data_IF_925364867718
#
_entry.id   IF_925364867718
#
_cell.length_a   1.000
_cell.length_b   1.000
_cell.length_c   1.000
_cell.angle_alpha   90.00
_cell.angle_beta   90.00
_cell.angle_gamma   90.00
#
_symmetry.space_group_name_H-M   'P 1'
#
loop_
_entity.id
_entity.type
_entity.pdbx_description
1 polymer ?
#
# COMPACT_ATOMS: atom_id res chain seq x y z
N UNK A 1 -24.39 5.41 12.60
CA UNK A 1 -23.21 5.29 11.90
C UNK A 1 -22.68 6.22 11.22
N UNK A 2 -21.48 6.68 11.40
CA UNK A 2 -20.80 8.16 10.63
C UNK A 2 -20.32 7.60 9.28
N UNK A 3 -20.77 8.79 8.74
CA UNK A 3 -20.48 8.45 7.06
C UNK A 3 -18.91 9.32 7.34
N UNK A 4 -18.08 8.84 6.59
CA UNK A 4 -16.38 9.26 6.98
C UNK A 4 -16.22 9.64 5.07
N UNK A 5 -16.37 10.52 4.37
CA UNK A 5 -16.04 10.85 2.69
C UNK A 5 -14.78 11.03 2.40
N UNK A 6 -14.53 10.07 1.13
CA UNK A 6 -13.11 10.90 0.77
C UNK A 6 -13.38 11.17 -0.50
N UNK A 7 -12.68 12.49 -0.85
CA UNK A 7 -12.57 12.74 -2.09
C UNK A 7 -10.79 12.95 -2.58
N UNK A 8 -10.68 12.69 -4.02
CA UNK A 8 -9.63 12.32 -4.57
C UNK A 8 -9.61 13.36 -6.16
N UNK A 9 -8.30 14.34 -5.68
CA UNK A 9 -8.34 14.78 -7.09
C UNK A 9 -7.05 14.68 -7.73
N UNK A 10 -6.78 14.85 -9.21
CA UNK A 10 -5.68 14.63 -9.88
C UNK A 10 -4.39 15.31 -10.32
N UNK A 11 -5.08 16.85 -10.07
CA UNK A 11 -4.05 17.87 -10.77
C UNK A 11 -4.71 18.98 -9.39
N UNK A 12 -3.76 20.08 -9.70
CA UNK A 12 -3.70 21.23 -8.31
C UNK A 12 -4.66 21.83 -9.05
N UNK A 13 -4.97 22.23 -10.36
CA UNK A 13 -6.35 23.23 -10.90
C UNK A 13 -7.53 22.33 -10.57
N UNK A 14 -7.94 21.31 -10.45
CA UNK A 14 -9.39 20.16 -10.22
C UNK A 14 -9.66 20.49 -8.92
N UNK A 15 -10.98 21.39 -8.87
CA UNK A 15 -11.37 21.59 -7.70
C UNK A 15 -12.34 20.14 -7.10
N UNK A 16 -12.09 19.75 -5.74
CA UNK A 16 -13.14 18.61 -5.43
C UNK A 16 -14.53 19.05 -5.11
N UNK A 17 -14.64 19.88 -5.15
CA UNK A 17 -15.84 21.00 -4.67
C UNK A 17 -16.96 19.78 -5.40
N UNK A 18 -17.06 19.47 -6.16
CA UNK A 18 -18.60 18.61 -6.85
C UNK A 18 -18.37 17.11 -5.97
N UNK A 19 -17.37 16.74 -5.98
CA UNK A 19 -17.27 15.31 -4.84
C UNK A 19 -17.78 15.41 -3.29
N UNK A 20 -17.23 16.94 -2.61
CA UNK A 20 -17.59 17.30 -1.35
C UNK A 20 -19.07 17.36 -1.17
N UNK A 21 -19.70 18.35 -2.13
CA UNK A 21 -20.68 18.24 -2.20
C UNK A 21 -21.86 16.95 -2.54
N UNK A 22 -21.42 15.85 -2.84
CA UNK A 22 -21.69 15.12 -3.37
C UNK A 22 -21.59 13.77 -2.20
N UNK A 23 -20.48 13.93 -1.17
CA UNK A 23 -20.63 13.61 -0.30
C UNK A 23 -20.83 14.11 1.07
N UNK A 24 -21.01 15.51 1.40
CA UNK A 24 -22.09 16.31 2.13
C UNK A 24 -23.92 15.60 1.95
N UNK A 25 -24.42 15.99 0.46
CA UNK A 25 -25.40 15.44 0.23
C UNK A 25 -25.77 13.70 0.82
N UNK A 26 -24.88 13.04 0.57
CA UNK A 26 -24.83 11.85 0.93
C UNK A 26 -25.09 11.62 2.64
N UNK A 27 -24.66 12.63 3.84
CA UNK A 27 -24.82 12.67 4.80
C UNK A 27 -23.52 12.58 5.47
N UNK A 28 -22.32 12.73 4.67
CA UNK A 28 -20.72 12.63 5.63
C UNK A 28 -20.36 13.27 6.23
N UNK A 29 -20.46 13.52 7.23
CA UNK A 29 -20.24 14.18 8.64
C UNK A 29 -18.92 14.71 8.74
N UNK A 30 -17.47 13.96 8.24
CA UNK A 30 -16.45 14.14 7.71
C UNK A 30 -16.01 13.79 6.62
N UNK A 31 -15.13 14.73 5.89
CA UNK A 31 -14.87 14.83 4.35
C UNK A 31 -13.20 15.08 4.28
N UNK A 32 -12.52 14.14 3.65
CA UNK A 32 -10.96 13.77 3.74
C UNK A 32 -10.84 14.33 2.19
N UNK A 33 -10.19 15.51 2.01
CA UNK A 33 -9.85 15.60 0.54
C UNK A 33 -7.88 15.29 0.22
N UNK A 34 -8.05 14.22 -1.06
CA UNK A 34 -6.76 14.31 -1.12
C UNK A 34 -6.13 15.09 -2.73
N UNK A 35 -5.49 15.31 -2.85
CA UNK A 35 -4.51 16.01 -4.34
C UNK A 35 -3.41 14.82 -4.20
N UNK A 36 -3.79 13.94 -5.31
CA UNK A 36 -2.78 12.78 -5.47
C UNK A 36 -2.43 12.84 -7.31
N UNK A 37 -1.13 13.54 -7.67
CA UNK A 37 -1.40 12.93 -8.90
C UNK A 37 -1.30 11.65 -9.90
N UNK A 38 -1.65 11.52 -11.03
CA UNK A 38 -1.55 10.03 -11.84
C UNK A 38 -0.99 9.23 -11.23
N UNK A 39 0.83 9.39 -10.96
CA UNK A 39 2.21 8.95 -11.08
C UNK A 39 2.43 8.70 -9.60
N UNK A 40 1.58 9.56 -8.72
CA UNK A 40 2.49 9.60 -7.54
C UNK A 40 1.40 8.28 -6.67
N UNK A 41 2.10 7.46 -5.79
CA UNK A 41 1.99 6.15 -5.17
C UNK A 41 1.18 6.48 -3.74
N UNK A 42 1.67 7.43 -3.40
CA UNK A 42 1.42 7.58 -1.97
C UNK A 42 0.53 8.49 -1.51
N UNK A 43 -0.64 8.11 -0.59
CA UNK A 43 -1.70 8.53 -0.37
C UNK A 43 -2.20 8.71 1.22
N UNK A 44 -1.53 9.52 1.66
CA UNK A 44 -1.07 10.18 2.84
C UNK A 44 -2.40 10.17 3.54
N UNK A 45 -3.26 10.81 2.95
CA UNK A 45 -4.90 10.95 3.24
C UNK A 45 -5.56 9.66 3.66
N UNK A 46 -5.85 9.04 2.45
CA UNK A 46 -6.19 7.89 2.47
C UNK A 46 -5.96 6.80 3.40
N UNK A 47 -4.19 6.84 3.70
CA UNK A 47 -4.03 5.97 4.66
C UNK A 47 -4.01 6.17 5.92
N UNK A 48 -4.63 7.61 6.49
CA UNK A 48 -4.88 8.16 7.71
C UNK A 48 -6.29 7.73 7.70
N UNK A 49 -7.39 8.04 6.76
CA UNK A 49 -8.40 7.68 6.64
C UNK A 49 -8.68 6.39 7.48
N UNK A 50 -8.26 5.27 6.60
CA UNK A 50 -7.74 4.08 6.12
C UNK A 50 -7.55 3.13 8.44
N UNK A 51 -6.58 4.26 9.00
CA UNK A 51 -6.37 4.00 10.23
C UNK A 51 -7.17 4.23 11.35
N UNK A 52 -8.03 5.41 11.15
CA UNK A 52 -8.82 6.43 11.65
C UNK A 52 -10.30 5.19 11.64
N UNK A 53 -10.90 4.79 10.97
CA UNK A 53 -12.09 4.19 10.71
C UNK A 53 -11.90 3.08 11.55
N UNK A 54 -13.09 2.97 12.63
CA UNK A 54 -13.52 2.31 13.70
C UNK A 54 -14.35 1.11 12.67
N UNK A 55 -15.23 0.14 13.72
CA UNK A 55 -16.63 -0.69 13.96
C UNK A 55 -17.81 -0.30 13.56
N UNK A 56 -18.16 -0.17 12.32
CA UNK A 56 -19.78 0.48 12.53
C UNK A 56 -19.41 1.60 11.57
N UNK A 57 -18.38 2.29 11.04
CA UNK A 57 -18.52 3.33 10.22
C UNK A 57 -18.50 2.77 8.52
N UNK A 58 -18.77 4.16 7.58
CA UNK A 58 -18.78 3.51 6.24
C UNK A 58 -18.02 4.62 5.44
N UNK A 59 -16.59 4.32 5.03
CA UNK A 59 -15.85 4.90 4.25
C UNK A 59 -17.13 5.60 2.66
N UNK A 60 -17.15 6.54 2.45
CA UNK A 60 -17.93 7.05 1.70
C UNK A 60 -17.27 7.61 0.21
N UNK A 61 -17.27 7.11 -0.99
CA UNK A 61 -16.53 7.43 -2.21
C UNK A 61 -18.00 7.91 -3.31
N UNK A 62 -17.63 9.14 -4.08
CA UNK A 62 -18.06 9.00 -5.46
C UNK A 62 -17.92 8.20 -6.08
N UNK A 63 -17.10 7.56 -6.57
CA UNK A 63 -16.75 6.74 -7.88
C UNK A 63 -15.48 6.09 -7.13
N UNK A 64 -15.46 5.25 -7.52
CA UNK A 64 -14.27 3.88 -7.24
C UNK A 64 -13.01 4.65 -7.32
N UNK A 65 -13.46 4.57 -8.52
CA UNK A 65 -11.82 5.21 -9.44
C UNK A 65 -11.23 6.33 -8.65
N UNK A 66 -11.72 7.30 -7.70
CA UNK A 66 -11.25 8.21 -6.77
C UNK A 66 -10.53 7.41 -5.60
N UNK A 67 -11.38 6.02 -5.11
CA UNK A 67 -10.67 5.31 -4.05
C UNK A 67 -9.56 4.82 -4.89
N UNK A 68 -9.76 3.43 -5.63
CA UNK A 68 -8.77 3.01 -6.17
C UNK A 68 -8.21 3.16 -7.88
N UNK A 69 -7.24 2.73 -7.82
CA UNK A 69 -6.54 2.58 -9.44
C UNK A 69 -6.74 1.91 -10.11
N UNK A 70 -6.92 0.33 -9.48
CA UNK A 70 -7.02 -1.53 -9.47
C UNK A 70 -8.29 -1.79 -8.97
N UNK A 71 -9.10 -3.20 -9.51
CA UNK A 71 -9.64 -3.89 -8.97
C UNK A 71 -9.11 -4.14 -7.68
N UNK A 72 -8.26 -4.89 -7.88
CA UNK A 72 -7.08 -5.39 -6.85
C UNK A 72 -6.88 -4.51 -5.84
N UNK A 73 -6.29 -3.12 -6.14
CA UNK A 73 -6.24 -2.12 -4.71
C UNK A 73 -7.82 -1.74 -4.29
N UNK A 74 -9.20 -1.73 -4.68
CA UNK A 74 -10.11 -1.22 -4.05
C UNK A 74 -10.64 -2.74 -3.39
N UNK A 75 -10.39 -4.17 -3.80
CA UNK A 75 -10.57 -5.21 -2.81
C UNK A 75 -9.26 -5.28 -1.70
N UNK A 76 -8.21 -4.99 -1.92
CA UNK A 76 -7.35 -4.28 -0.58
C UNK A 76 -7.92 -3.75 0.22
N UNK A 77 -8.82 -2.24 0.40
CA UNK A 77 -9.19 -1.45 0.79
C UNK A 77 -10.36 -2.18 1.77
N UNK A 78 -10.74 -2.70 0.72
CA UNK A 78 -12.45 -3.21 1.15
C UNK A 78 -12.02 -3.77 2.42
N UNK A 79 -11.38 -5.17 2.33
CA UNK A 79 -10.76 -6.32 2.88
C UNK A 79 -10.21 -5.32 4.48
N UNK A 80 -9.84 -4.90 4.46
CA UNK A 80 -9.12 -3.75 5.57
C UNK A 80 -10.65 -3.56 6.09
N UNK A 81 -11.23 -2.62 5.63
CA UNK A 81 -12.54 -2.02 6.47
C UNK A 81 -12.70 -3.43 6.83
N UNK A 82 -13.21 -4.12 6.15
CA UNK A 82 -14.00 -5.76 6.57
C UNK A 82 -13.60 -5.95 7.88
N UNK A 83 -12.13 -6.18 7.76
CA UNK A 83 -10.88 -6.27 9.17
C UNK A 83 -11.58 -5.95 10.46
N UNK A 84 -11.58 -4.81 10.22
CA UNK A 84 -12.46 -3.31 11.45
C UNK A 84 -13.75 -3.65 11.81
N UNK A 85 -14.70 -4.28 10.70
CA UNK A 85 -15.96 -4.02 11.32
C UNK A 85 -17.17 -2.65 10.44
N UNK A 86 -15.84 -2.33 9.35
CA UNK A 86 -16.39 -1.05 8.62
C UNK A 86 -16.96 -1.42 7.34
N UNK A 87 -17.68 -0.53 6.68
CA UNK A 87 -18.26 -0.50 5.61
C UNK A 87 -17.69 0.20 4.54
N UNK A 88 -18.13 0.14 3.19
CA UNK A 88 -17.51 1.17 2.44
C UNK A 88 -18.73 1.16 0.87
N UNK A 89 -18.93 2.66 0.99
CA UNK A 89 -20.14 2.54 0.24
C UNK A 89 -19.45 3.57 -1.05
N UNK A 90 -20.00 3.33 -2.22
CA UNK A 90 -19.76 4.26 -3.91
C UNK A 90 -21.19 5.16 -4.06
N UNK A 91 -21.34 5.80 -4.04
CA UNK A 91 -22.38 6.79 -4.76
C UNK A 91 -22.93 6.81 -6.09
N UNK A 92 -22.07 6.71 -6.84
CA UNK A 92 -22.56 6.39 -8.31
C UNK A 92 -22.29 5.06 -9.03
N UNK A 93 -21.42 3.80 -8.42
CA UNK A 93 -21.24 2.72 -8.09
C UNK A 93 -22.02 1.70 -7.83
N UNK A 94 -22.56 0.68 -8.01
CA UNK A 94 -23.27 -0.22 -7.22
C UNK A 94 -22.54 -0.83 -6.33
N UNK A 95 -22.08 -0.16 -5.48
CA UNK A 95 -21.37 -1.54 -4.69
C UNK A 95 -21.90 -0.69 -3.28
N UNK A 96 -22.01 -1.49 -2.39
CA UNK A 96 -22.40 -0.92 -0.65
C UNK A 96 -22.49 -2.07 -0.15
N UNK A 97 -20.95 -2.25 1.01
CA UNK A 97 -20.69 -3.37 1.75
C UNK A 97 -21.61 -3.66 2.46
N UNK A 98 -22.41 -2.99 2.97
CA UNK A 98 -23.25 -3.11 3.80
C UNK A 98 -24.67 -3.79 3.48
N UNK A 99 -25.13 -3.55 2.01
CA UNK A 99 -25.90 -4.73 1.51
C UNK A 99 -25.50 -5.94 0.60
N UNK A 100 -26.51 -7.17 1.12
CA UNK A 100 -26.24 -7.73 0.38
C UNK A 100 -26.01 -8.06 -1.02
N UNK A 101 -26.42 -6.74 -2.43
CA UNK A 101 -26.54 -6.65 -3.37
C UNK A 101 -24.94 -6.18 -3.42
N UNK A 102 -24.40 -5.29 -2.52
CA UNK A 102 -22.80 -4.88 -2.81
C UNK A 102 -21.74 -5.84 -2.53
N UNK A 103 -22.46 -6.81 -1.59
CA UNK A 103 -21.03 -7.70 -1.48
C UNK A 103 -21.26 -8.41 -2.09
N UNK A 104 -22.55 -9.16 -2.77
CA UNK A 104 -22.36 -9.98 -4.06
C UNK A 104 -21.64 -9.39 -5.51
N UNK A 105 -21.89 -8.07 -5.59
CA UNK A 105 -21.22 -7.58 -6.60
C UNK A 105 -19.67 -7.43 -6.24
N UNK A 106 -19.43 -7.20 -4.94
CA UNK A 106 -17.94 -7.32 -4.65
C UNK A 106 -17.31 -8.59 -4.77
N UNK A 107 -18.43 -9.78 -4.72
CA UNK A 107 -17.42 -10.82 -4.58
C UNK A 107 -17.16 -11.35 -6.34
N UNK A 108 -18.10 -11.20 -7.22
CA UNK A 108 -17.93 -11.38 -8.70
C UNK A 108 -16.80 -10.49 -8.76
N UNK A 109 -16.60 -8.78 -8.77
CA UNK A 109 -15.65 -8.20 -8.75
C UNK A 109 -14.42 -9.38 -8.57
N UNK A 110 -14.22 -9.26 -7.24
CA UNK A 110 -13.01 -10.53 -6.37
C UNK A 110 -12.48 -11.05 -7.85
N UNK A 111 -14.00 -12.57 -8.33
CA UNK A 111 -13.92 -13.67 -9.06
C UNK A 111 -12.74 -12.91 -10.16
N UNK A 112 -13.62 -11.91 -10.52
CA UNK A 112 -13.13 -11.84 -12.06
C UNK A 112 -11.58 -11.29 -11.95
N UNK A 113 -10.99 -10.38 -11.14
CA UNK A 113 -9.91 -9.78 -10.63
C UNK A 113 -9.18 -11.27 -10.67
N UNK A 114 -9.06 -12.04 -10.16
CA UNK A 114 -8.37 -13.61 -9.79
C UNK A 114 -8.33 -14.15 -11.12
N UNK A 115 -9.32 -14.13 -11.97
CA UNK A 115 -9.57 -14.64 -13.82
C UNK A 115 -8.46 -13.84 -14.42
N UNK A 116 -8.10 -12.58 -14.23
CA UNK A 116 -7.26 -11.63 -14.88
C UNK A 116 -5.80 -11.74 -14.43
N UNK A 117 -6.21 -12.01 -13.54
CA UNK A 117 -4.67 -12.25 -12.71
C UNK A 117 -3.90 -13.65 -13.17
N UNK A 118 -5.09 -14.53 -13.27
CA UNK A 118 -4.44 -15.32 -13.68
C UNK A 118 -4.22 -16.16 -15.45
N UNK A 119 -4.81 -15.47 -16.08
CA UNK A 119 -4.56 -15.15 -17.14
C UNK A 119 -3.44 -14.51 -17.59
N UNK A 120 -3.05 -13.37 -16.85
CA UNK A 120 -1.53 -12.56 -17.24
C UNK A 120 -0.54 -13.68 -17.09
N UNK A 121 -1.12 -14.48 -15.74
CA UNK A 121 0.40 -15.10 -15.60
C UNK A 121 0.69 -16.27 -16.61
N UNK A 122 -0.29 -16.91 -16.77
CA UNK A 122 -0.70 -17.54 -17.78
C UNK A 122 0.11 -17.08 -18.95
N UNK A 123 0.06 -16.10 -19.43
CA UNK A 123 0.17 -15.26 -20.65
C UNK A 123 2.07 -14.96 -20.60
N UNK A 124 1.92 -14.89 -19.59
CA UNK A 124 3.28 -14.46 -18.81
C UNK A 124 4.31 -15.67 -18.86
N UNK A 125 3.86 -16.55 -18.43
CA UNK A 125 4.69 -18.02 -18.76
C UNK A 125 5.19 -18.23 -20.18
N UNK A 126 3.76 -18.81 -20.94
CA UNK A 126 4.02 -18.66 -22.27
C UNK A 126 4.87 -18.42 -23.13
N UNK A 127 4.97 -16.71 -22.79
CA UNK A 127 5.80 -15.36 -23.29
C UNK A 127 7.81 -15.76 -22.77
N UNK A 128 7.72 -16.36 -21.68
CA UNK A 128 8.95 -16.34 -21.29
C UNK A 128 9.03 -17.82 -21.45
N UNK A 129 8.33 -18.74 -21.32
CA UNK A 129 9.01 -20.14 -22.41
C UNK A 129 9.24 -20.06 -24.00
N UNK A 130 8.16 -19.37 -24.89
CA UNK A 130 8.59 -19.23 -26.07
C UNK A 130 10.16 -18.02 -26.20
N UNK A 131 10.33 -16.73 -25.63
CA UNK A 131 11.49 -16.56 -25.21
C UNK A 131 12.99 -17.40 -24.69
N UNK A 132 12.78 -18.53 -23.54
CA UNK A 132 14.06 -18.96 -23.67
C UNK A 132 14.06 -20.01 -24.82
N UNK A 133 12.92 -21.20 -25.58
CA UNK A 133 13.27 -21.45 -27.09
C UNK A 133 13.88 -21.11 -27.90
N UNK A 134 14.04 -19.30 -27.95
CA UNK A 134 14.64 -17.83 -28.99
C UNK A 134 15.96 -17.97 -28.06
N UNK A 135 16.50 -18.98 -27.43
CA UNK A 135 17.93 -18.42 -26.47
C UNK A 135 18.03 -17.17 -25.99
N UNK A 136 16.60 -16.46 -25.41
CA UNK A 136 16.68 -15.14 -24.90
C UNK A 136 16.71 -15.82 -22.91
N UNK A 137 17.87 -15.13 -22.81
CA UNK A 137 17.60 -15.54 -20.98
C UNK A 137 17.19 -14.07 -20.20
N UNK A 138 16.00 -14.55 -19.28
CA UNK A 138 15.48 -12.82 -18.63
C UNK A 138 16.76 -12.66 -17.53
N UNK A 139 16.59 -11.58 -16.88
CA UNK A 139 17.80 -10.69 -16.17
C UNK A 139 19.09 -9.82 -16.94
N UNK A 140 19.42 -9.36 -15.46
CA UNK A 140 20.15 -8.57 -16.20
C UNK A 140 21.64 -9.03 -16.74
N UNK A 141 21.96 -8.49 -18.32
CA UNK A 141 23.18 -9.34 -18.76
C UNK A 141 24.72 -9.09 -17.90
N UNK A 142 24.68 -7.89 -17.47
CA UNK A 142 25.70 -7.38 -16.62
C UNK A 142 26.18 -8.87 -15.13
N UNK A 143 24.93 -8.89 -14.48
CA UNK A 143 24.43 -9.72 -13.46
C UNK A 143 24.93 -11.02 -13.68
N UNK A 144 24.54 -11.45 -14.86
CA UNK A 144 25.14 -12.67 -15.73
C UNK A 144 25.93 -13.34 -16.26
N UNK A 145 26.78 -12.23 -16.41
CA UNK A 145 28.37 -11.92 -16.44
C UNK A 145 29.29 -11.99 -15.80
N UNK A 146 28.91 -11.76 -14.19
CA UNK A 146 29.37 -11.23 -13.38
C UNK A 146 30.08 -10.01 -13.25
N UNK A 147 29.68 -9.19 -14.06
CA UNK A 147 30.58 -7.41 -15.02
C UNK A 147 30.61 -6.72 -13.28
N UNK A 148 31.58 -6.59 -13.05
CA UNK A 148 31.96 -5.73 -11.73
C UNK A 148 31.21 -4.28 -11.81
N UNK A 149 30.83 -3.38 -12.44
CA UNK A 149 30.41 -2.66 -12.66
C UNK A 149 28.81 -2.78 -12.25
N UNK A 150 27.97 -4.12 -13.24
CA UNK A 150 27.02 -4.40 -12.44
C UNK A 150 26.77 -4.90 -11.21
N UNK A 151 27.60 -5.07 -10.62
CA UNK A 151 27.84 -6.14 -9.07
C UNK A 151 27.87 -5.16 -8.70
N UNK A 152 28.53 -4.03 -9.01
CA UNK A 152 29.03 -2.81 -7.90
C UNK A 152 27.66 -1.77 -7.80
N UNK A 153 26.74 -1.28 -9.25
CA UNK A 153 25.49 -0.56 -9.07
C UNK A 153 24.57 -1.72 -8.56
N UNK A 154 23.87 -2.69 -8.13
CA UNK A 154 23.23 -3.92 -7.37
C UNK A 154 23.70 -3.39 -5.93
N UNK A 155 25.05 -3.35 -5.73
CA UNK A 155 25.68 -3.34 -4.42
C UNK A 155 25.17 -1.89 -4.00
N UNK A 156 25.52 -0.86 -4.55
CA UNK A 156 25.15 0.42 -4.24
C UNK A 156 23.57 0.30 -4.21
N UNK A 157 22.66 0.27 -5.02
CA UNK A 157 20.99 0.83 -4.79
C UNK A 157 20.45 -0.49 -3.64
N UNK A 158 21.25 -1.32 -2.85
CA UNK A 158 20.96 -1.99 -1.99
C UNK A 158 21.25 -1.21 -0.33
N UNK A 159 22.93 -0.87 -0.60
CA UNK A 159 22.91 0.08 0.35
C UNK A 159 22.13 1.09 0.69
N UNK A 160 21.87 1.91 -0.60
CA UNK A 160 21.12 3.04 -0.72
C UNK A 160 19.67 2.80 0.14
N UNK A 161 19.29 1.63 -0.42
CA UNK A 161 18.04 1.21 -0.28
C UNK A 161 18.03 0.83 1.20
N UNK A 162 19.17 0.40 1.93
CA UNK A 162 18.73 0.19 3.41
C UNK A 162 19.25 1.23 4.47
N UNK A 163 20.03 2.01 3.74
CA UNK A 163 19.91 3.58 4.70
C UNK A 163 18.84 4.68 4.81
N UNK A 164 18.38 4.36 3.63
CA UNK A 164 16.81 5.13 3.41
C UNK A 164 15.88 4.31 4.61
N UNK A 165 16.03 2.99 4.27
CA UNK A 165 14.90 1.99 5.78
C UNK A 165 15.25 2.99 6.97
N UNK A 166 16.55 2.86 7.40
CA UNK A 166 17.58 3.07 8.48
C UNK A 166 16.86 4.23 9.26
N UNK A 167 17.38 5.62 8.06
CA UNK A 167 16.63 6.94 8.27
C UNK A 167 14.93 6.89 8.75
N UNK A 168 14.39 6.12 7.77
CA UNK A 168 12.63 6.08 8.33
C UNK A 168 12.56 5.93 9.39
N UNK A 169 13.38 4.41 10.09
CA UNK A 169 12.78 4.26 11.78
C UNK A 169 13.78 4.95 12.67
N UNK A 170 14.87 5.67 12.10
CA UNK A 170 15.66 6.40 12.80
C UNK A 170 15.39 6.87 14.63
N UNK A 171 13.92 7.87 14.28
CA UNK A 171 13.42 8.24 15.52
C UNK A 171 13.31 7.14 16.14
N UNK A 172 12.68 5.85 16.03
CA UNK A 172 12.18 5.05 17.27
C UNK A 172 13.24 4.51 17.90
N UNK A 173 14.59 4.35 17.08
CA UNK A 173 16.00 3.36 17.64
C UNK A 173 16.85 4.67 18.41
N UNK A 174 17.18 5.63 17.60
CA UNK A 174 18.48 6.36 17.74
C UNK A 174 18.66 6.99 18.78
N UNK A 175 17.28 7.45 19.70
CA UNK A 175 17.04 8.37 21.12
C UNK A 175 17.78 6.89 22.25
N UNK A 176 17.31 5.78 21.71
CA UNK A 176 17.56 4.60 22.79
C UNK A 176 19.14 4.67 22.84
N UNK A 177 19.24 4.04 21.69
CA UNK A 177 21.13 4.05 21.72
C UNK A 177 21.96 5.00 22.06
N UNK A 178 21.83 5.94 21.88
CA UNK A 178 22.34 7.10 22.09
C UNK A 178 22.04 7.58 24.16
N UNK A 179 21.19 7.13 24.49
CA UNK A 179 21.16 7.22 26.01
C UNK A 179 21.49 5.89 26.41
N UNK A 180 21.77 4.61 25.59
CA UNK A 180 22.24 3.14 26.56
C UNK A 180 23.40 2.65 26.41
N UNK A 181 24.41 3.60 24.79
CA UNK A 181 25.28 3.11 24.53
C UNK A 181 26.48 3.68 24.88
N UNK A 182 26.96 4.55 25.50
CA UNK A 182 27.83 5.21 26.72
C UNK A 182 27.67 4.05 28.13
N UNK A 183 27.11 3.77 28.35
CA UNK A 183 27.39 2.83 29.35
C UNK A 183 27.66 1.16 29.41
N UNK A 184 26.77 0.46 27.88
CA UNK A 184 26.58 -0.33 27.59
C UNK A 184 27.45 -1.34 26.89
N UNK A 185 27.60 -2.35 26.52
CA UNK A 185 27.92 -3.33 25.36
C UNK A 185 26.43 -3.03 24.06
N UNK A 186 27.27 -3.15 23.29
CA UNK A 186 26.59 -3.52 21.70
C UNK A 186 25.27 -4.44 22.27
N UNK A 187 25.77 -5.69 22.41
CA UNK A 187 24.83 -6.98 22.84
C UNK A 187 23.48 -6.57 24.05
N UNK A 188 24.14 -6.06 24.58
CA UNK A 188 23.30 -5.63 25.53
C UNK A 188 21.94 -4.67 24.72
N UNK A 189 22.68 -3.30 24.33
CA UNK A 189 21.91 -2.57 23.63
C UNK A 189 20.88 -3.20 22.52
N UNK A 190 21.63 -4.09 21.62
CA UNK A 190 20.47 -4.96 20.93
C UNK A 190 19.53 -5.65 21.43
N UNK A 191 19.82 -6.50 23.08
CA UNK A 191 18.38 -6.89 23.18
C UNK A 191 17.81 -6.20 24.02
N UNK A 192 17.91 -5.26 24.57
CA UNK A 192 17.12 -4.19 24.92
C UNK A 192 16.23 -3.24 24.10
N UNK A 193 16.55 -3.13 22.85
CA UNK A 193 15.94 -2.45 21.35
C UNK A 193 14.98 -3.62 21.01
N UNK A 194 15.80 -5.18 20.90
CA UNK A 194 14.32 -6.00 20.33
C UNK A 194 13.52 -6.35 21.29
N UNK A 195 13.44 -6.23 22.85
CA UNK A 195 12.61 -6.59 23.69
C UNK A 195 10.76 -6.17 22.87
N UNK A 196 11.09 -5.04 22.63
CA UNK A 196 9.37 -5.05 21.96
C UNK A 196 9.12 -5.43 20.80
N UNK A 197 10.25 -5.09 20.15
CA UNK A 197 9.77 -5.66 18.48
C UNK A 197 9.61 -7.28 18.06
N UNK A 198 8.49 -7.34 17.49
CA UNK A 198 8.16 -8.52 16.50
C UNK A 198 9.69 -9.53 15.85
N UNK A 199 9.76 -10.66 16.04
CA UNK A 199 11.25 -11.40 15.41
C UNK A 199 11.63 -11.27 14.20
N UNK A 200 10.73 -10.40 13.32
CA UNK A 200 10.83 -10.22 11.91
C UNK A 200 11.48 -8.63 12.10
N UNK A 201 11.37 -8.22 13.01
CA UNK A 201 12.33 -6.74 12.83
C UNK A 201 13.14 -6.83 13.70
N UNK A 202 13.43 -7.86 14.37
CA UNK A 202 14.90 -7.49 15.50
C UNK A 202 16.20 -7.09 14.43
N UNK A 203 16.88 -6.90 15.41
CA UNK A 203 18.59 -6.26 15.00
C UNK A 203 18.98 -7.57 15.26
N UNK A 204 20.38 -7.73 14.27
CA UNK A 204 21.18 -8.40 15.01
C UNK A 204 22.72 -7.68 14.96
N UNK A 205 23.80 -8.39 15.52
CA UNK A 205 25.15 -7.56 15.55
C UNK A 205 25.90 -7.59 14.48
N UNK A 206 25.38 -8.12 13.43
CA UNK A 206 25.83 -8.25 12.25
C UNK A 206 25.36 -7.36 11.39
N UNK A 207 24.65 -6.09 12.01
CA UNK A 207 23.05 -5.51 10.87
C UNK A 207 23.64 -4.06 10.89
#
# INVERSE_FOLDING_TARGET
MPLIGYARVSTEDQTPLPQSQALKSAGCAEIHEEKASGGNRARPVLARVLERVSKGDTLVVVRIDRLARSLSHLLEVIERLEAKGAFFRSIQDPIDTESPQGKFTLQVLGAAAEFERALIRERTKAGLASARTKGRVGGNPGLRAKDPAALRKVRLARQDGYMERLNETAQDWVPHVRRLRPDLAWEDVVRIINGPLPEARRWTQSR
#
